data_IF_519215442499
#
_entry.id   IF_519215442499
#
_cell.length_a   1.000
_cell.length_b   1.000
_cell.length_c   1.000
_cell.angle_alpha   90.00
_cell.angle_beta   90.00
_cell.angle_gamma   90.00
#
_symmetry.space_group_name_H-M   'P 1'
#
loop_
_entity.id
_entity.type
_entity.pdbx_description
1 polymer ?
#
# COMPACT_ATOMS: atom_id res chain seq x y z
N UNK A 1 14.17 24.09 23.86
CA UNK A 1 13.34 23.89 23.51
C UNK A 1 13.30 23.86 22.00
N UNK A 2 13.45 23.00 21.24
CA UNK A 2 14.13 22.66 20.24
C UNK A 2 12.60 23.01 19.22
N UNK A 3 12.54 24.12 18.26
CA UNK A 3 10.98 24.25 17.55
C UNK A 3 10.65 23.10 16.96
N UNK A 4 9.40 22.62 16.95
CA UNK A 4 8.60 21.63 16.14
C UNK A 4 9.21 21.78 14.56
N UNK A 5 9.63 20.32 14.33
CA UNK A 5 10.10 20.17 13.30
C UNK A 5 8.84 20.21 12.25
N UNK A 6 8.39 21.06 11.45
CA UNK A 6 7.24 21.50 10.40
C UNK A 6 7.04 20.68 9.42
N UNK A 7 7.27 19.50 9.63
CA UNK A 7 7.32 18.51 8.01
C UNK A 7 5.73 18.07 7.65
N UNK A 8 5.66 18.27 6.39
CA UNK A 8 4.54 18.66 5.25
C UNK A 8 4.26 16.83 4.97
N UNK A 9 3.85 16.15 6.31
CA UNK A 9 3.40 14.59 6.08
C UNK A 9 2.09 14.51 5.48
N UNK A 10 1.15 15.60 4.76
CA UNK A 10 0.34 15.46 3.91
C UNK A 10 0.89 15.06 2.60
N UNK A 11 2.01 15.64 2.16
CA UNK A 11 2.44 15.42 0.66
C UNK A 11 3.17 13.91 0.44
N UNK A 12 3.22 12.85 1.78
CA UNK A 12 3.90 11.95 1.62
C UNK A 12 2.62 10.99 0.76
N UNK A 13 2.27 10.77 -0.19
CA UNK A 13 1.21 10.30 -0.85
C UNK A 13 1.51 8.98 -1.68
N UNK A 14 2.88 8.66 -2.12
CA UNK A 14 3.13 7.77 -3.09
C UNK A 14 4.42 7.40 -2.33
N UNK A 15 5.21 6.30 -3.37
CA UNK A 15 6.44 5.77 -2.91
C UNK A 15 7.64 6.35 -3.57
N UNK A 16 7.57 7.38 -3.99
CA UNK A 16 8.79 8.51 -4.37
C UNK A 16 8.62 9.05 -3.16
N UNK A 17 7.36 9.79 -3.11
CA UNK A 17 7.37 11.19 -2.11
C UNK A 17 8.14 10.61 -0.44
N UNK A 18 7.39 9.13 -0.10
CA UNK A 18 8.03 8.73 0.74
C UNK A 18 9.35 8.19 1.02
N UNK A 19 10.13 7.82 0.01
CA UNK A 19 11.28 7.37 -0.33
C UNK A 19 12.36 8.86 0.20
N UNK A 20 11.96 9.70 -0.91
CA UNK A 20 12.53 10.69 -0.70
C UNK A 20 13.10 11.31 1.11
N UNK A 21 11.49 11.52 1.51
CA UNK A 21 11.53 12.14 2.66
C UNK A 21 12.02 11.03 3.91
N UNK A 22 12.37 9.93 3.77
CA UNK A 22 12.82 9.02 4.70
C UNK A 22 14.40 8.65 4.39
N UNK A 23 14.84 9.53 3.07
CA UNK A 23 16.67 9.62 3.23
C UNK A 23 16.71 11.02 3.62
N UNK A 24 16.37 12.01 3.44
CA UNK A 24 16.17 13.48 4.20
C UNK A 24 16.04 13.29 5.28
N UNK A 25 15.35 12.05 6.06
CA UNK A 25 15.04 12.25 7.95
C UNK A 25 15.71 10.82 8.50
N UNK A 26 16.58 10.66 7.58
CA UNK A 26 17.34 9.16 8.12
C UNK A 26 17.43 9.36 9.29
N UNK A 27 18.26 10.32 10.34
CA UNK A 27 18.58 9.96 11.38
C UNK A 27 17.52 10.68 12.20
N UNK A 28 15.94 11.18 12.00
CA UNK A 28 15.06 11.88 12.54
C UNK A 28 14.71 9.87 12.60
N UNK A 29 14.54 9.34 11.52
CA UNK A 29 14.04 7.65 12.15
C UNK A 29 14.52 7.03 12.75
N UNK A 30 16.26 6.70 12.42
CA UNK A 30 16.45 5.91 13.51
C UNK A 30 16.79 6.54 14.76
N UNK A 31 16.81 7.55 15.12
CA UNK A 31 16.73 8.19 16.89
C UNK A 31 15.54 8.28 17.37
N UNK A 32 14.31 8.03 16.28
CA UNK A 32 12.94 7.33 16.98
C UNK A 32 12.17 8.53 16.98
N UNK A 33 12.85 10.00 16.78
CA UNK A 33 11.78 11.18 16.84
C UNK A 33 10.25 11.14 15.63
N UNK A 34 10.54 10.65 14.82
CA UNK A 34 9.36 10.63 13.86
C UNK A 34 8.55 9.61 14.38
N UNK A 35 9.09 8.54 15.25
CA UNK A 35 8.14 7.27 15.48
C UNK A 35 6.91 8.25 17.03
N UNK A 36 7.82 9.21 17.74
CA UNK A 36 6.50 10.20 18.47
C UNK A 36 5.94 11.00 18.22
N UNK A 37 5.95 11.26 16.87
CA UNK A 37 4.82 12.28 15.87
C UNK A 37 3.71 11.90 15.97
N UNK A 38 2.60 12.37 16.01
CA UNK A 38 1.42 12.06 15.50
C UNK A 38 1.12 12.32 13.81
N UNK A 39 1.49 11.66 13.22
CA UNK A 39 1.29 11.74 12.03
C UNK A 39 0.02 10.43 11.04
N UNK A 40 -0.27 10.14 10.11
CA UNK A 40 -1.48 9.75 9.84
C UNK A 40 -0.73 8.59 8.52
N UNK A 41 0.42 8.84 8.54
CA UNK A 41 1.17 8.58 7.39
C UNK A 41 1.13 6.48 7.38
N UNK A 42 0.46 6.22 7.04
CA UNK A 42 0.54 3.96 7.27
C UNK A 42 0.93 3.68 6.15
N UNK A 43 1.58 2.64 6.00
CA UNK A 43 2.63 1.70 5.08
C UNK A 43 2.21 0.23 5.14
N UNK A 44 1.50 -0.21 3.65
CA UNK A 44 1.26 -1.99 3.74
C UNK A 44 2.65 -2.05 3.27
N UNK A 45 3.03 -3.38 3.83
CA UNK A 45 3.90 -3.96 3.02
C UNK A 45 3.83 -5.40 2.63
N UNK A 46 4.57 -6.34 2.24
CA UNK A 46 4.24 -8.00 2.42
C UNK A 46 5.43 -8.82 3.00
N UNK A 47 5.02 -8.98 3.64
CA UNK A 47 5.62 -10.03 4.61
C UNK A 47 7.20 -10.38 4.07
N UNK A 48 8.21 -11.04 4.26
CA UNK A 48 9.04 -11.96 3.25
C UNK A 48 8.69 -13.62 3.54
N UNK A 49 8.31 -13.58 4.89
CA UNK A 49 8.12 -14.75 5.61
C UNK A 49 7.07 -15.77 5.45
N UNK A 50 6.16 -14.55 5.59
CA UNK A 50 4.32 -15.44 5.87
C UNK A 50 3.76 -15.07 4.51
N UNK A 51 4.71 -14.12 3.58
CA UNK A 51 3.64 -13.14 2.67
C UNK A 51 2.25 -13.27 2.75
N UNK A 52 1.76 -12.31 3.40
CA UNK A 52 0.39 -11.57 3.69
C UNK A 52 0.92 -10.14 3.97
N UNK A 53 -0.12 -9.20 3.79
CA UNK A 53 -0.12 -7.81 3.98
C UNK A 53 -0.02 -7.59 5.46
N UNK A 54 1.00 -7.22 6.00
CA UNK A 54 1.79 -5.79 7.20
C UNK A 54 1.35 -4.72 7.37
N UNK A 55 1.30 -4.14 8.06
CA UNK A 55 1.22 -2.86 8.22
C UNK A 55 2.51 -2.07 8.79
N UNK A 56 3.09 -0.70 8.51
CA UNK A 56 4.01 -0.15 9.19
C UNK A 56 3.65 1.44 9.53
N UNK A 57 4.05 2.18 10.23
CA UNK A 57 3.89 4.03 10.40
C UNK A 57 4.86 4.76 10.06
N UNK A 58 5.19 5.61 9.99
CA UNK A 58 5.98 6.60 9.13
C UNK A 58 7.12 6.52 10.64
N UNK A 59 8.62 6.64 10.64
CA UNK A 59 9.14 6.27 11.69
C UNK A 59 9.63 4.90 11.69
N UNK A 60 9.06 3.78 11.40
CA UNK A 60 9.35 2.66 11.86
C UNK A 60 9.69 1.57 10.89
N UNK A 61 10.42 2.59 9.66
CA UNK A 61 11.22 2.01 8.14
C UNK A 61 11.83 3.06 7.44
N UNK A 62 12.83 2.85 6.93
CA UNK A 62 13.51 3.22 6.07
C UNK A 62 14.20 2.99 4.78
N UNK A 63 14.15 3.29 3.60
CA UNK A 63 14.77 2.70 2.35
C UNK A 63 16.40 2.47 2.37
N UNK A 64 16.45 1.95 1.58
CA UNK A 64 18.23 2.17 1.37
C UNK A 64 18.45 1.91 -0.46
N UNK A 65 18.45 2.17 -1.44
CA UNK A 65 18.09 2.39 -2.63
C UNK A 65 16.50 1.90 -2.70
N UNK A 66 15.75 1.14 -3.52
CA UNK A 66 14.37 1.04 -4.15
C UNK A 66 14.28 0.57 -2.99
N UNK A 67 14.71 -0.25 -1.59
CA UNK A 67 14.27 -1.31 -1.27
C UNK A 67 14.20 -0.69 0.32
N UNK A 68 12.87 -1.26 0.94
CA UNK A 68 12.03 -0.81 1.86
C UNK A 68 12.62 -1.66 3.04
N UNK A 69 12.89 -1.22 4.25
CA UNK A 69 13.01 -2.40 5.59
C UNK A 69 12.44 -0.97 6.67
N UNK A 70 12.11 -2.37 7.16
CA UNK A 70 11.46 -2.50 8.80
C UNK A 70 12.55 -2.33 9.88
N UNK A 71 12.27 -1.35 10.90
CA UNK A 71 12.65 -1.32 12.25
C UNK A 71 11.53 -2.33 12.58
N UNK A 72 12.08 -3.00 13.63
CA UNK A 72 11.02 -3.75 14.47
C UNK A 72 11.85 -4.36 16.17
N UNK A 73 11.07 -4.99 17.17
CA UNK A 73 11.62 -5.47 18.31
C UNK A 73 10.74 -6.72 17.99
N UNK A 74 9.85 -7.20 17.19
CA UNK A 74 9.42 -8.51 17.29
C UNK A 74 10.03 -9.83 16.83
N UNK A 75 10.09 -10.54 17.64
CA UNK A 75 11.23 -11.81 17.64
C UNK A 75 10.55 -12.53 16.74
N UNK A 76 9.32 -12.98 15.69
CA UNK A 76 9.18 -13.71 14.78
C UNK A 76 10.03 -13.22 13.32
N UNK A 77 10.92 -11.88 13.77
CA UNK A 77 11.37 -11.72 12.82
C UNK A 77 12.84 -11.37 12.90
N UNK A 78 13.43 -12.34 13.81
CA UNK A 78 14.75 -12.77 14.37
C UNK A 78 15.61 -13.61 13.18
N UNK A 79 14.95 -14.77 12.54
CA UNK A 79 15.49 -15.15 11.40
C UNK A 79 16.06 -14.25 10.18
N UNK A 80 15.54 -13.29 9.95
CA UNK A 80 14.95 -12.29 8.64
C UNK A 80 16.04 -11.29 8.98
N UNK A 81 16.56 -11.10 10.31
CA UNK A 81 17.32 -9.98 10.85
C UNK A 81 18.50 -9.69 9.61
N UNK A 82 18.78 -8.55 8.75
CA UNK A 82 19.45 -8.04 7.73
C UNK A 82 20.49 -7.09 8.57
N UNK A 83 22.03 -7.08 9.32
CA UNK A 83 22.44 -6.35 10.23
C UNK A 83 23.38 -5.77 8.87
N UNK A 84 23.67 -5.98 8.00
CA UNK A 84 24.48 -5.58 7.09
C UNK A 84 24.20 -4.51 6.95
N UNK A 85 22.81 -4.41 6.35
CA UNK A 85 21.89 -2.57 6.02
C UNK A 85 22.54 -2.01 7.22
N UNK A 86 23.33 -1.91 8.17
CA UNK A 86 23.85 -0.51 9.31
C UNK A 86 25.10 -0.15 8.29
N UNK A 87 26.01 -0.95 7.58
CA UNK A 87 27.09 -0.41 6.87
C UNK A 87 26.80 0.66 5.54
N UNK A 88 25.37 0.89 5.40
CA UNK A 88 25.29 1.78 4.28
C UNK A 88 24.98 3.12 4.34
N UNK A 89 24.82 3.18 5.79
CA UNK A 89 24.66 5.11 6.12
C UNK A 89 24.99 5.11 7.41
N UNK A 90 26.17 6.08 8.05
CA UNK A 90 26.44 6.33 9.35
C UNK A 90 25.59 6.51 10.24
N UNK A 91 24.26 7.18 9.84
CA UNK A 91 23.54 6.90 10.61
C UNK A 91 22.59 5.63 11.11
N UNK A 92 22.34 4.78 10.77
CA UNK A 92 21.92 3.32 10.57
C UNK A 92 22.68 2.62 11.79
N UNK A 93 23.70 3.30 12.00
CA UNK A 93 24.79 2.57 13.30
C UNK A 93 23.90 2.74 14.85
N UNK A 94 23.10 3.70 14.70
CA UNK A 94 21.86 4.27 15.94
C UNK A 94 21.00 2.97 16.17
N UNK A 95 20.55 2.42 15.36
CA UNK A 95 19.68 1.24 14.98
C UNK A 95 20.76 -0.17 15.63
N UNK A 96 22.02 0.00 15.70
CA UNK A 96 22.98 -1.32 16.64
C UNK A 96 22.57 -1.31 18.36
N UNK A 97 21.33 -2.37 17.89
CA UNK A 97 20.61 -3.04 19.56
C UNK A 97 20.15 -4.29 19.22
N UNK A 98 20.74 -5.42 20.06
CA UNK A 98 20.40 -6.82 20.14
C UNK A 98 18.93 -7.03 19.82
N UNK A 99 18.09 -6.07 20.77
CA UNK A 99 16.52 -6.23 20.63
C UNK A 99 16.34 -5.72 19.65
N UNK A 100 16.74 -4.95 18.50
CA UNK A 100 16.20 -4.58 17.19
C UNK A 100 16.29 -4.86 15.85
N UNK A 101 15.39 -5.46 15.00
CA UNK A 101 15.40 -6.39 13.92
C UNK A 101 14.99 -5.16 12.99
N UNK A 102 16.21 -5.33 12.15
CA UNK A 102 16.02 -4.70 10.51
C UNK A 102 15.82 -6.27 9.21
N UNK A 103 14.36 -5.85 8.97
CA UNK A 103 14.15 -6.38 7.91
C UNK A 103 13.86 -6.17 6.89
N UNK A 104 13.95 -6.49 5.26
CA UNK A 104 13.50 -5.91 4.50
C UNK A 104 12.71 -6.77 3.65
N UNK A 105 11.17 -5.95 2.97
CA UNK A 105 9.98 -6.20 2.81
C UNK A 105 9.83 -5.74 1.77
N UNK A 106 8.60 -5.34 0.98
CA UNK A 106 8.46 -4.98 -0.11
C UNK A 106 7.26 -3.73 -0.07
N UNK A 107 7.42 -2.99 -0.37
CA UNK A 107 6.64 -1.70 -0.25
C UNK A 107 5.01 -2.43 -1.12
N UNK A 108 4.17 -2.10 -0.32
CA UNK A 108 2.52 -2.46 -1.22
C UNK A 108 1.62 -1.54 -0.98
N UNK A 109 1.66 -0.57 -0.53
CA UNK A 109 0.92 0.90 -1.20
C UNK A 109 0.89 1.85 0.26
N UNK A 110 0.89 2.61 -0.03
CA UNK A 110 0.35 4.07 1.37
C UNK A 110 -1.57 3.55 1.95
N UNK A 111 -1.85 4.39 2.84
CA UNK A 111 -3.00 4.17 3.36
C UNK A 111 -3.58 5.63 2.61
N UNK A 112 -4.37 5.73 2.25
CA UNK A 112 -5.08 6.85 1.02
C UNK A 112 -5.75 7.95 2.02
N UNK A 113 -5.87 7.76 3.36
CA UNK A 113 -7.19 8.16 4.31
C UNK A 113 -8.60 7.71 4.36
N UNK A 114 -8.67 7.41 2.87
CA UNK A 114 -9.90 6.57 2.65
C UNK A 114 -10.73 5.20 3.11
N UNK A 115 -11.38 5.20 3.19
CA UNK A 115 -12.25 3.86 3.85
C UNK A 115 -13.68 3.75 2.99
N UNK A 116 -13.70 2.15 2.77
CA UNK A 116 -14.85 1.88 2.02
C UNK A 116 -16.03 1.90 2.48
N UNK A 117 -16.94 1.16 2.12
CA UNK A 117 -18.59 1.44 2.83
C UNK A 117 -18.32 0.11 3.89
N UNK A 118 -17.69 -0.49 4.48
CA UNK A 118 -17.57 -1.58 5.50
C UNK A 118 -16.34 -0.73 6.38
N UNK A 119 -15.78 0.33 6.27
CA UNK A 119 -15.00 0.91 7.22
C UNK A 119 -13.59 0.27 6.92
N UNK A 120 -13.17 -0.67 5.41
CA UNK A 120 -12.03 -0.85 5.52
C UNK A 120 -10.95 0.34 5.06
N UNK A 121 -9.71 0.15 5.82
CA UNK A 121 -8.99 1.10 4.95
C UNK A 121 -8.25 1.01 3.60
N UNK A 122 -8.34 1.53 2.77
CA UNK A 122 -8.14 1.79 1.24
C UNK A 122 -6.70 2.12 0.80
N UNK A 123 -5.35 1.32 0.74
CA UNK A 123 -4.28 1.30 0.54
C UNK A 123 -3.83 1.28 -1.10
N UNK A 124 -3.49 2.49 -1.28
CA UNK A 124 -2.59 2.14 -3.05
C UNK A 124 -1.91 0.85 -3.46
N UNK A 125 -2.66 0.44 -4.44
CA UNK A 125 -2.68 -0.91 -5.20
C UNK A 125 -3.79 -2.03 -4.59
N UNK A 126 -5.38 -1.44 -4.14
CA UNK A 126 -6.17 -1.88 -3.79
C UNK A 126 -6.98 -2.03 -5.06
N UNK A 127 -7.27 -2.99 -5.19
CA UNK A 127 -8.70 -3.04 -6.42
C UNK A 127 -9.64 -2.68 -5.73
N UNK A 128 -10.91 -1.94 -6.34
CA UNK A 128 -12.14 -1.40 -5.31
C UNK A 128 -13.19 -1.73 -6.66
N UNK A 129 -14.32 -1.70 -6.15
CA UNK A 129 -15.91 -1.95 -6.71
C UNK A 129 -16.75 -0.45 -6.62
N UNK A 130 -16.43 0.43 -7.11
CA UNK A 130 -16.73 2.06 -6.94
C UNK A 130 -18.42 1.90 -8.16
N UNK A 131 -19.04 2.85 -7.40
CA UNK A 131 -19.99 3.81 -8.10
C UNK A 131 -19.64 4.96 -8.04
N UNK A 132 -19.54 5.64 -9.33
CA UNK A 132 -18.60 6.79 -9.26
C UNK A 132 -19.84 8.12 -9.91
N UNK A 133 -19.84 9.43 -9.19
CA UNK A 133 -20.48 10.56 -10.12
C UNK A 133 -19.03 11.29 -10.78
N UNK A 134 -19.67 11.95 -11.72
CA UNK A 134 -18.58 12.73 -12.15
C UNK A 134 -18.78 14.27 -12.03
N UNK A 135 -17.85 14.98 -11.30
CA UNK A 135 -17.87 16.58 -11.15
C UNK A 135 -19.32 16.23 -10.04
N UNK A 136 -19.31 15.50 -8.64
CA UNK A 136 -19.76 15.94 -7.57
C UNK A 136 -19.92 17.63 -7.09
N UNK A 137 -20.88 17.97 -6.68
CA UNK A 137 -21.14 19.36 -6.02
C UNK A 137 -20.62 19.16 -4.50
N UNK A 138 -20.38 18.24 -3.73
CA UNK A 138 -20.23 17.85 -2.59
C UNK A 138 -18.42 17.28 -2.42
N UNK A 139 -17.97 18.19 -1.89
CA UNK A 139 -16.39 17.54 -1.76
C UNK A 139 -16.84 16.37 -0.83
N UNK A 140 -15.82 15.08 -0.77
CA UNK A 140 -15.69 14.37 -0.20
C UNK A 140 -14.16 13.88 0.94
N UNK A 141 -14.87 13.46 2.04
CA UNK A 141 -13.49 13.43 2.83
C UNK A 141 -13.40 11.61 2.55
N UNK A 142 -13.84 10.48 1.93
CA UNK A 142 -14.00 9.36 2.21
C UNK A 142 -14.96 8.90 3.06
N UNK A 143 -15.26 7.36 3.13
CA UNK A 143 -15.91 6.70 4.06
C UNK A 143 -17.62 7.14 4.02
N UNK A 144 -18.40 7.32 5.24
CA UNK A 144 -19.46 7.64 5.16
C UNK A 144 -19.76 9.31 4.33
N UNK A 145 -19.25 9.77 4.26
CA UNK A 145 -19.03 11.15 3.97
C UNK A 145 -18.13 11.15 2.04
N UNK A 146 -19.23 10.48 1.49
CA UNK A 146 -18.89 10.24 0.35
C UNK A 146 -19.56 11.32 -0.29
N UNK A 147 -19.08 11.38 -1.44
CA UNK A 147 -20.33 12.42 -2.79
C UNK A 147 -21.31 11.64 -2.67
N UNK A 148 -22.44 13.02 -3.03
CA UNK A 148 -23.85 12.91 -3.37
C UNK A 148 -24.01 13.58 -4.35
N UNK A 149 -24.71 13.47 -5.27
CA UNK A 149 -25.48 14.00 -6.28
C UNK A 149 -26.76 14.90 -5.83
N UNK A 150 -27.28 15.86 -5.30
CA UNK A 150 -28.48 16.54 -5.23
C UNK A 150 -29.77 16.22 -6.24
N UNK A 151 -29.07 16.65 -7.45
CA UNK A 151 -29.61 16.56 -8.66
C UNK A 151 -29.74 15.48 -9.51
N UNK A 152 -31.03 14.61 -9.43
CA UNK A 152 -31.00 13.44 -10.48
C UNK A 152 -30.22 11.84 -10.00
N UNK A 153 -30.84 11.37 -9.68
CA UNK A 153 -31.05 9.99 -9.89
C UNK A 153 -30.43 8.65 -10.75
N UNK A 154 -29.64 9.53 -11.70
CA UNK A 154 -29.23 8.53 -13.01
C UNK A 154 -27.79 8.31 -13.82
N UNK A 155 -26.75 8.99 -13.01
CA UNK A 155 -25.37 9.29 -13.89
C UNK A 155 -24.48 8.28 -12.71
N UNK A 156 -24.74 7.20 -12.01
CA UNK A 156 -23.88 6.57 -11.43
C UNK A 156 -23.20 5.35 -12.74
N UNK A 157 -21.70 5.74 -12.76
CA UNK A 157 -21.71 4.84 -13.32
C UNK A 157 -20.71 4.02 -12.43
N UNK A 158 -20.61 2.48 -12.51
CA UNK A 158 -19.79 1.41 -12.17
C UNK A 158 -18.51 1.09 -12.89
N UNK A 159 -17.90 0.44 -11.51
CA UNK A 159 -16.52 0.45 -12.13
C UNK A 159 -15.80 -0.36 -11.35
N UNK A 160 -14.85 -0.99 -11.82
CA UNK A 160 -13.94 -1.63 -11.23
C UNK A 160 -12.71 -1.40 -11.46
N UNK A 161 -11.42 -1.28 -10.50
CA UNK A 161 -10.48 -1.01 -10.92
C UNK A 161 -9.60 -0.75 -9.97
N UNK A 162 -8.15 -0.45 -9.91
CA UNK A 162 -6.89 -0.09 -8.87
C UNK A 162 -7.20 1.43 -8.46
N UNK A 163 -6.40 1.10 -7.37
CA UNK A 163 -6.43 2.41 -6.56
C UNK A 163 -4.83 3.04 -6.59
N UNK A 164 -4.33 3.99 -7.05
CA UNK A 164 -3.01 5.06 -7.01
C UNK A 164 -3.20 6.00 -6.85
N UNK A 165 -2.27 6.81 -6.50
CA UNK A 165 -1.71 7.93 -6.16
C UNK A 165 -1.37 9.30 -7.96
N UNK A 166 -1.79 9.71 -8.54
CA UNK A 166 -2.08 10.74 -9.39
C UNK A 166 -1.98 12.16 -9.20
N UNK A 167 -0.83 12.80 -9.34
CA UNK A 167 -0.62 14.23 -9.39
C UNK A 167 -1.55 14.94 -8.15
N UNK A 168 -0.80 14.17 -7.20
CA UNK A 168 -1.17 14.68 -5.83
C UNK A 168 -2.78 14.17 -5.23
N UNK A 169 -3.42 13.29 -6.01
CA UNK A 169 -4.78 12.94 -5.14
C UNK A 169 -4.89 11.13 -5.98
N UNK A 170 -5.23 10.61 -4.75
CA UNK A 170 -5.77 9.47 -4.58
C UNK A 170 -7.24 8.88 -5.82
N UNK A 171 -6.84 8.41 -6.74
CA UNK A 171 -7.68 8.49 -7.67
C UNK A 171 -8.03 6.57 -8.14
N UNK A 172 -9.47 6.22 -8.54
CA UNK A 172 -9.50 4.93 -9.24
C UNK A 172 -9.14 5.07 -10.74
N UNK A 173 -8.07 3.96 -10.60
CA UNK A 173 -7.25 3.77 -12.40
C UNK A 173 -8.20 3.53 -13.27
N UNK A 174 -8.69 4.26 -14.55
CA UNK A 174 -9.42 3.28 -15.85
C UNK A 174 -8.52 3.24 -16.69
N UNK A 175 -8.77 2.69 -17.93
CA UNK A 175 -8.02 2.48 -18.96
C UNK A 175 -7.06 3.96 -19.65
N UNK A 176 -8.01 4.81 -19.81
CA UNK A 176 -7.92 6.36 -20.29
C UNK A 176 -8.04 7.01 -19.70
N UNK A 177 -8.27 7.54 -18.36
CA UNK A 177 -8.54 8.30 -17.16
C UNK A 177 -8.34 7.54 -15.99
N UNK A 178 -8.28 8.69 -15.30
CA UNK A 178 -8.58 8.20 -13.74
C UNK A 178 -9.46 9.17 -13.20
N UNK A 179 -10.31 8.64 -11.77
CA UNK A 179 -11.61 9.20 -11.29
C UNK A 179 -10.52 9.61 -9.85
N UNK A 180 -11.21 10.80 -9.15
CA UNK A 180 -10.57 10.65 -8.48
C UNK A 180 -11.29 9.84 -6.83
N UNK A 181 -11.20 9.01 -5.79
CA UNK A 181 -11.59 8.11 -4.81
C UNK A 181 -12.70 8.96 -4.23
N UNK A 182 -12.63 10.57 -3.92
CA UNK A 182 -13.73 11.12 -3.43
C UNK A 182 -14.83 11.56 -4.04
N UNK A 183 -14.70 10.82 -5.71
CA UNK A 183 -15.88 10.96 -6.48
C UNK A 183 -17.06 9.73 -6.29
N UNK A 184 -16.33 8.67 -5.59
CA UNK A 184 -17.23 7.53 -5.48
C UNK A 184 -18.15 7.62 -3.99
N UNK A 185 -19.85 7.51 -4.65
CA UNK A 185 -21.01 7.32 -3.68
C UNK A 185 -20.76 6.24 -2.90
N UNK A 186 -20.48 5.12 -3.81
CA UNK A 186 -20.55 3.63 -2.88
C UNK A 186 -19.25 3.22 -3.41
N UNK A 187 -17.87 2.56 -2.68
CA UNK A 187 -17.11 2.14 -2.44
C UNK A 187 -16.52 1.09 -2.14
N UNK A 188 -16.65 -0.28 -2.78
CA UNK A 188 -16.11 -1.44 -1.71
C UNK A 188 -14.47 -2.02 -2.19
N UNK A 189 -13.38 -2.50 -1.44
CA UNK A 189 -12.34 -3.03 -1.45
C UNK A 189 -13.07 -4.72 -1.67
N UNK A 190 -12.35 -4.82 -3.43
CA UNK A 190 -12.69 -6.21 -3.46
C UNK A 190 -11.44 -7.47 -3.57
N UNK A 191 -10.35 -6.86 -2.83
CA UNK A 191 -8.76 -7.40 -2.91
C UNK A 191 -7.73 -6.52 -3.38
N UNK A 192 -6.82 -7.38 -3.43
CA UNK A 192 -5.35 -6.31 -4.11
C UNK A 192 -5.12 -6.75 -5.54
N UNK A 193 -4.23 -5.94 -6.10
CA UNK A 193 -3.85 -6.05 -7.42
C UNK A 193 -2.49 -6.83 -7.31
N UNK A 194 -1.89 -7.22 -5.92
CA UNK A 194 -1.01 -8.29 -5.90
C UNK A 194 -0.96 -9.04 -6.18
N UNK A 195 -1.37 -9.97 -7.15
CA UNK A 195 -1.57 -11.73 -7.36
C UNK A 195 -0.74 -11.10 -8.67
N UNK A 196 -0.38 -12.81 -8.86
CA UNK A 196 0.98 -12.91 -9.57
C UNK A 196 2.33 -12.65 -9.72
N UNK A 197 2.57 -12.38 -8.17
CA UNK A 197 3.97 -12.02 -7.75
C UNK A 197 5.04 -13.04 -8.13
N UNK A 198 6.31 -12.49 -8.65
CA UNK A 198 7.29 -13.67 -8.77
C UNK A 198 8.09 -14.20 -7.63
N UNK A 199 8.45 -15.09 -7.48
CA UNK A 199 9.90 -15.94 -6.65
C UNK A 199 11.34 -14.34 -6.38
N UNK A 200 11.61 -13.99 -5.47
CA UNK A 200 12.38 -13.04 -5.77
C UNK A 200 11.88 -11.38 -6.12
N UNK A 201 10.69 -11.10 -5.99
CA UNK A 201 10.18 -10.08 -6.57
C UNK A 201 10.66 -9.40 -5.25
N UNK A 202 11.60 -8.10 -5.49
CA UNK A 202 11.95 -7.09 -5.13
C UNK A 202 11.08 -5.95 -5.08
N UNK A 203 11.07 -5.01 -5.84
CA UNK A 203 9.77 -3.90 -5.63
C UNK A 203 8.88 -4.16 -7.02
N UNK A 204 7.40 -3.83 -6.57
CA UNK A 204 6.53 -3.71 -7.49
C UNK A 204 5.74 -2.50 -7.94
N UNK A 205 5.85 -2.34 -9.28
CA UNK A 205 5.10 -0.62 -9.37
C UNK A 205 3.81 -1.09 -9.35
N UNK A 206 3.32 -0.15 -8.50
CA UNK A 206 1.78 -0.10 -8.25
C UNK A 206 1.05 1.01 -9.07
N UNK A 207 1.36 1.78 -9.82
CA UNK A 207 0.74 2.39 -11.03
C UNK A 207 0.99 0.83 -12.47
N UNK A 208 1.74 -0.05 -12.48
CA UNK A 208 1.92 -0.78 -13.51
C UNK A 208 0.80 -1.41 -13.42
N UNK A 209 1.01 -1.92 -12.33
CA UNK A 209 -0.36 -3.32 -11.59
C UNK A 209 -1.86 -2.22 -11.61
N UNK A 210 -2.17 -1.09 -11.23
CA UNK A 210 -2.95 -0.41 -12.10
C UNK A 210 -3.45 -0.36 -12.90
N UNK A 211 -2.28 -0.13 -14.04
CA UNK A 211 -2.31 0.22 -15.55
C UNK A 211 -2.89 -1.01 -16.17
N UNK A 212 -2.24 -2.26 -15.44
CA UNK A 212 -2.52 -3.86 -16.19
C UNK A 212 -3.87 -4.25 -16.04
N UNK A 213 -4.64 -3.85 -14.77
CA UNK A 213 -5.65 -4.56 -14.56
C UNK A 213 -6.58 -3.68 -15.05
N UNK A 214 -6.21 -2.44 -15.46
CA UNK A 214 -7.30 -1.49 -16.32
C UNK A 214 -7.48 -2.11 -17.67
N UNK A 215 -6.58 -2.14 -18.57
CA UNK A 215 -6.39 -2.69 -19.70
C UNK A 215 -6.81 -4.35 -19.72
N UNK A 216 -7.01 -4.74 -18.78
CA UNK A 216 -7.14 -6.45 -18.38
C UNK A 216 -8.53 -6.91 -19.30
N UNK A 217 -8.62 -7.43 -20.70
CA UNK A 217 -9.41 -7.79 -21.17
C UNK A 217 -10.36 -9.63 -20.45
N UNK A 218 -9.70 -9.50 -19.78
CA UNK A 218 -9.57 -11.22 -18.78
C UNK A 218 -11.00 -11.77 -18.50
N UNK A 219 -11.12 -12.97 -17.94
CA UNK A 219 -11.90 -13.22 -17.30
C UNK A 219 -12.40 -12.89 -16.17
N UNK A 220 -13.59 -12.14 -15.72
CA UNK A 220 -13.74 -11.40 -14.46
C UNK A 220 -13.66 -12.40 -13.40
N UNK A 221 -13.96 -13.55 -13.31
CA UNK A 221 -14.60 -14.12 -12.23
C UNK A 221 -13.09 -14.90 -11.80
N UNK A 222 -12.16 -15.70 -12.72
CA UNK A 222 -10.64 -15.83 -12.56
C UNK A 222 -9.79 -14.35 -11.78
N UNK A 223 -10.10 -13.44 -12.12
CA UNK A 223 -9.10 -12.57 -11.40
C UNK A 223 -9.88 -12.24 -10.19
N UNK A 224 -10.70 -12.25 -9.93
CA UNK A 224 -11.36 -11.58 -8.58
C UNK A 224 -11.06 -13.05 -7.50
N UNK A 225 -10.96 -14.12 -7.76
CA UNK A 225 -10.71 -14.93 -6.88
C UNK A 225 -8.84 -14.39 -7.02
N UNK A 226 -8.04 -14.25 -7.41
CA UNK A 226 -6.91 -14.10 -7.62
C UNK A 226 -6.80 -12.55 -6.21
N UNK A 227 -7.43 -11.64 -6.72
CA UNK A 227 -7.37 -10.33 -6.09
C UNK A 227 -7.77 -10.28 -4.79
N UNK A 228 -8.51 -11.48 -3.94
CA UNK A 228 -8.94 -11.93 -2.79
C UNK A 228 -8.06 -12.65 -2.12
N UNK A 229 -7.19 -13.15 -2.74
CA UNK A 229 -5.89 -14.29 -2.24
C UNK A 229 -4.86 -13.11 -2.04
N UNK A 230 -4.87 -12.13 -2.94
CA UNK A 230 -3.81 -11.61 -2.33
C UNK A 230 -3.09 -10.78 -1.05
N UNK A 231 -2.25 -10.94 -0.82
CA UNK A 231 -0.55 -10.87 -2.05
C UNK A 231 -0.49 -12.62 -2.23
N UNK A 232 -0.39 -12.86 -3.56
CA UNK A 232 -0.35 -13.93 -4.05
C UNK A 232 0.78 -14.31 -4.68
N UNK A 233 1.19 -15.13 -4.49
CA UNK A 233 2.40 -15.80 -5.27
C UNK A 233 2.33 -17.35 -6.10
N UNK A 234 2.03 -17.17 -7.40
CA UNK A 234 1.68 -18.49 -7.77
C UNK A 234 2.31 -19.56 -7.75
N UNK A 235 2.40 -20.66 -7.73
CA UNK A 235 3.24 -22.12 -7.42
C UNK A 235 4.07 -21.75 -8.81
N UNK A 236 5.01 -22.27 -8.57
CA UNK A 236 6.06 -22.50 -10.09
C UNK A 236 6.43 -23.77 -10.23
N UNK A 237 6.48 -24.26 -9.59
CA UNK A 237 6.47 -26.24 -9.62
C UNK A 237 4.80 -26.93 -9.30
N UNK A 238 4.91 -28.55 -10.25
CA UNK A 238 3.79 -28.83 -10.12
C UNK A 238 3.29 -29.64 -8.99
N UNK A 239 4.09 -29.64 -7.62
CA UNK A 239 4.10 -30.37 -6.26
C UNK A 239 3.71 -28.78 -5.43
N UNK A 240 3.95 -27.72 -5.98
CA UNK A 240 3.23 -26.58 -4.91
C UNK A 240 2.28 -25.90 -5.81
N UNK A 241 1.44 -26.60 -6.76
CA UNK A 241 0.51 -26.12 -7.55
C UNK A 241 -0.27 -27.34 -6.35
N UNK A 242 -0.12 -28.44 -6.89
CA UNK A 242 -1.21 -29.49 -5.92
C UNK A 242 -1.26 -29.24 -4.43
N UNK A 243 0.15 -28.81 -4.19
CA UNK A 243 -0.33 -27.86 -2.28
C UNK A 243 -1.43 -26.81 -2.38
N UNK A 244 -1.18 -26.02 -3.12
CA UNK A 244 -1.91 -24.83 -3.49
C UNK A 244 -3.19 -25.40 -3.58
N UNK A 245 -3.96 -26.05 -4.50
CA UNK A 245 -4.75 -26.97 -4.58
C UNK A 245 -5.94 -27.72 -3.33
N UNK A 246 -4.67 -28.12 -2.50
CA UNK A 246 -5.33 -28.55 -1.50
C UNK A 246 -5.54 -28.07 -0.22
N UNK A 247 -5.32 -26.60 -0.22
CA UNK A 247 -5.13 -25.95 0.43
C UNK A 247 -6.24 -24.43 0.73
N UNK A 248 -6.82 -24.48 -0.83
CA UNK A 248 -7.99 -23.99 -1.19
C UNK A 248 -9.34 -24.33 -1.10
N UNK A 249 -9.60 -25.57 -0.24
CA UNK A 249 -10.91 -26.64 0.08
C UNK A 249 -11.53 -26.82 0.96
N UNK A 250 -10.37 -25.66 2.49
CA UNK A 250 -11.34 -24.92 3.53
C UNK A 250 -11.69 -23.49 3.50
#
# INVERSE_FOLDING_TARGET
MDKPHNYEFDKLTNLKSIKEFCYSHLLDIVTGILKTENHSVKVRFIDPTKRNFEYTSLGLFFFVDDCMYIITTDKKYEAEHNPDILGFYEELEFLRNPDVFIIRVIFAGVYTGFRDDKGTRIFTGDAVSAKIVLNPSIPSTGGTNRARNSSNKLNESRCEAGVNEMSGIYAIILDNHSVPLSWATKLNVIGSLFYNLTMGTTEVSIQGLCNGFAQSQSDKEGVKKLLKKSPYFPPTTWQEKVRDLLCDED
#
